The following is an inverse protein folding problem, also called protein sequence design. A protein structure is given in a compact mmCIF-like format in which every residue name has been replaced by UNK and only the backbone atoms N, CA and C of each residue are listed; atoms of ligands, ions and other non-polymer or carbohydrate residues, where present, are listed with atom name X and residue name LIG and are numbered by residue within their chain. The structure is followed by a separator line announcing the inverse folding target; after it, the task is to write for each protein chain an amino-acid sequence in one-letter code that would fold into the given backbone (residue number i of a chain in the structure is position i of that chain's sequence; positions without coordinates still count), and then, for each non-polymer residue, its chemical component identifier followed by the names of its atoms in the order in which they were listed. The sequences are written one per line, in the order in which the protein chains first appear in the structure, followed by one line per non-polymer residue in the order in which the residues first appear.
data_IF_341935162333
#
_entry.id   IF_341935162333
#
_cell.length_a   1.000
_cell.length_b   1.000
_cell.length_c   1.000
_cell.angle_alpha   90.00
_cell.angle_beta   90.00
_cell.angle_gamma   90.00
#
_symmetry.space_group_name_H-M   'P 1'
#
loop_
_entity.id
_entity.type
_entity.pdbx_description
1 polymer ?
#
# COMPACT_ATOMS: atom_id res chain seq x y z
N UNK A 1 -13.01 33.88 10.20
CA UNK A 1 -12.09 33.01 9.54
C UNK A 1 -12.01 31.26 9.49
N UNK A 2 -12.66 30.63 8.92
CA UNK A 2 -12.22 28.86 9.48
C UNK A 2 -10.71 28.67 8.99
N UNK A 3 -10.26 28.28 9.92
CA UNK A 3 -8.91 27.52 9.91
C UNK A 3 -8.65 27.15 8.72
N UNK A 4 -7.56 27.47 7.97
CA UNK A 4 -7.10 26.76 7.03
C UNK A 4 -6.41 25.38 7.60
N UNK A 5 -7.10 24.25 6.64
CA UNK A 5 -6.38 22.97 6.99
C UNK A 5 -4.98 22.77 7.13
N UNK A 6 -4.21 22.33 7.90
CA UNK A 6 -2.64 22.28 7.73
C UNK A 6 -2.50 21.54 6.51
N UNK A 7 -1.54 21.60 5.95
CA UNK A 7 -1.38 21.01 4.90
C UNK A 7 -0.07 19.97 5.68
N UNK A 8 -0.57 18.29 6.43
CA UNK A 8 0.55 17.54 6.56
C UNK A 8 1.08 17.04 6.00
N UNK A 9 2.47 17.35 6.41
CA UNK A 9 3.46 16.87 5.60
C UNK A 9 3.75 15.44 5.38
N UNK A 10 4.54 15.02 4.27
CA UNK A 10 4.66 13.51 4.18
C UNK A 10 5.50 12.66 5.30
N UNK A 11 6.24 13.51 6.32
CA UNK A 11 7.21 13.10 7.33
C UNK A 11 6.19 12.52 8.44
N UNK A 12 5.03 13.68 8.88
CA UNK A 12 4.05 13.54 9.71
C UNK A 12 3.29 12.70 9.22
N UNK A 13 2.85 12.05 8.04
CA UNK A 13 1.79 11.08 7.31
C UNK A 13 2.43 9.89 7.64
N UNK A 14 3.69 9.61 7.84
CA UNK A 14 4.20 8.05 7.56
C UNK A 14 4.60 7.49 9.44
N UNK A 15 4.97 8.75 9.97
CA UNK A 15 4.69 8.77 11.47
C UNK A 15 3.75 8.41 12.62
N UNK A 16 2.56 9.12 11.75
CA UNK A 16 1.12 8.81 12.40
C UNK A 16 0.52 7.77 11.82
N UNK A 17 0.84 6.86 10.91
CA UNK A 17 0.32 6.29 10.34
C UNK A 17 1.19 4.00 10.14
N UNK A 18 -0.49 3.72 10.85
CA UNK A 18 0.09 2.36 11.26
C UNK A 18 -0.52 1.78 9.52
N UNK A 19 0.16 1.48 8.52
CA UNK A 19 -0.50 1.14 7.25
C UNK A 19 -0.98 -0.76 7.53
N UNK A 20 -0.30 -1.04 8.09
CA UNK A 20 -0.29 -2.94 8.63
C UNK A 20 -1.82 -2.98 9.51
N UNK A 21 -2.27 -1.81 9.99
CA UNK A 21 -3.28 -1.73 10.82
C UNK A 21 -4.67 -0.93 10.09
N UNK A 22 -4.12 -0.07 9.14
CA UNK A 22 -5.36 0.42 7.98
C UNK A 22 -5.41 -0.97 6.94
N UNK A 23 -4.73 -1.23 6.49
CA UNK A 23 -4.86 -2.82 5.81
C UNK A 23 -5.62 -3.60 6.38
N UNK A 24 -5.27 -4.25 7.13
CA UNK A 24 -6.12 -5.02 8.01
C UNK A 24 -7.69 -4.30 8.15
N UNK A 25 -8.11 -3.24 8.57
CA UNK A 25 -8.87 -2.86 8.83
C UNK A 25 -9.83 -2.67 7.51
N UNK A 26 -9.43 -2.49 6.14
CA UNK A 26 -9.92 -2.26 4.91
C UNK A 26 -10.39 -3.34 4.31
N UNK A 27 -9.45 -4.66 4.65
CA UNK A 27 -10.00 -5.92 4.33
C UNK A 27 -11.51 -6.58 5.15
N UNK A 28 -11.59 -5.99 6.25
CA UNK A 28 -12.81 -6.91 7.12
C UNK A 28 -14.28 -6.62 6.95
N UNK A 29 -14.94 -4.90 6.15
CA UNK A 29 -16.39 -5.06 5.99
C UNK A 29 -16.21 -3.46 5.60
N UNK A 30 -17.76 -3.25 4.62
CA UNK A 30 -18.27 -2.12 4.09
C UNK A 30 -18.43 -0.45 4.69
N UNK A 31 -18.06 -0.02 3.61
CA UNK A 31 -18.60 1.68 3.49
C UNK A 31 -17.88 2.48 4.68
N UNK A 32 -17.21 2.60 5.68
CA UNK A 32 -16.79 3.60 6.63
C UNK A 32 -15.01 3.40 6.56
N UNK A 33 -14.95 2.47 5.80
CA UNK A 33 -13.92 1.80 5.61
C UNK A 33 -12.58 2.34 4.09
N UNK A 34 -13.34 2.94 3.05
CA UNK A 34 -12.95 3.26 2.10
C UNK A 34 -11.98 4.29 2.18
N UNK A 35 -12.25 5.25 3.43
CA UNK A 35 -11.08 6.35 3.99
C UNK A 35 -10.16 5.59 4.41
N UNK A 36 -9.97 4.47 5.46
CA UNK A 36 -8.81 4.29 6.26
C UNK A 36 -8.18 3.45 5.12
N UNK A 37 -8.18 2.36 4.26
CA UNK A 37 -7.83 1.53 3.02
C UNK A 37 -7.43 2.68 2.43
N UNK A 38 -7.77 3.69 1.79
CA UNK A 38 -7.02 4.68 1.51
C UNK A 38 -6.16 5.13 2.00
N UNK A 39 -6.38 5.93 2.94
CA UNK A 39 -5.09 6.43 3.47
C UNK A 39 -3.66 5.41 4.26
N UNK A 40 -4.11 4.06 4.35
CA UNK A 40 -3.36 3.04 4.77
C UNK A 40 -2.62 3.15 3.34
N UNK A 41 -2.93 3.22 1.93
CA UNK A 41 -2.41 3.27 0.67
C UNK A 41 -1.79 4.00 0.52
N UNK A 42 -2.00 5.16 0.72
CA UNK A 42 -1.16 6.54 0.47
C UNK A 42 -0.31 6.47 1.36
N UNK A 43 0.00 6.12 2.86
CA UNK A 43 0.95 6.19 3.56
C UNK A 43 2.01 4.74 2.58
N UNK A 44 1.32 3.61 2.43
CA UNK A 44 2.02 2.78 1.79
C UNK A 44 2.96 3.66 0.25
N UNK A 45 2.10 4.23 -0.31
CA UNK A 45 2.93 4.82 -1.79
C UNK A 45 3.85 5.78 -0.97
N UNK A 46 3.91 6.24 -0.58
CA UNK A 46 4.69 7.50 0.33
C UNK A 46 6.30 6.50 0.79
N UNK A 47 6.02 5.68 1.43
CA UNK A 47 6.93 4.69 2.50
C UNK A 47 7.50 4.11 0.84
N UNK A 48 7.19 3.53 0.12
CA UNK A 48 7.68 2.42 -0.76
C UNK A 48 8.54 3.37 -2.11
N UNK A 49 7.38 4.65 -2.55
CA UNK A 49 8.34 5.81 -3.01
C UNK A 49 9.67 6.51 -2.45
N UNK A 50 9.47 6.44 -1.21
CA UNK A 50 10.91 7.05 -0.27
C UNK A 50 12.02 5.86 -0.46
N UNK A 51 11.78 4.60 -0.50
CA UNK A 51 12.18 3.64 -0.88
C UNK A 51 12.83 3.11 -2.09
N UNK A 52 12.63 4.11 -3.35
CA UNK A 52 13.16 4.18 -4.53
C UNK A 52 12.05 2.98 -4.99
N UNK A 53 11.32 2.26 -4.92
CA UNK A 53 10.05 1.27 -5.31
C UNK A 53 9.61 1.64 -6.53
N UNK A 54 9.77 1.14 -7.55
CA UNK A 54 8.63 1.77 -8.88
C UNK A 54 7.55 1.11 -8.72
N UNK A 55 6.65 1.75 -9.18
CA UNK A 55 5.08 1.92 -9.48
C UNK A 55 4.79 0.01 -10.45
N UNK A 56 5.33 0.18 -11.40
CA UNK A 56 5.16 -1.52 -12.55
C UNK A 56 5.25 -2.46 -11.26
N UNK A 57 6.62 -2.74 -10.27
CA UNK A 57 6.75 -3.69 -9.33
C UNK A 57 5.69 -3.67 -8.35
N UNK A 58 4.90 -2.89 -7.93
CA UNK A 58 4.01 -3.04 -6.73
C UNK A 58 2.75 -3.38 -7.81
N UNK A 59 2.69 -2.99 -9.13
CA UNK A 59 1.05 -3.68 -9.90
C UNK A 59 1.87 -4.88 -10.01
N UNK A 60 3.12 -5.57 -10.32
CA UNK A 60 3.29 -6.93 -10.65
C UNK A 60 3.30 -8.08 -9.72
N UNK A 61 3.15 -7.50 -7.79
CA UNK A 61 2.85 -7.91 -7.24
C UNK A 61 1.38 -8.04 -6.68
N UNK A 62 0.68 -6.97 -7.06
CA UNK A 62 -0.71 -7.28 -7.12
C UNK A 62 -1.68 -8.51 -8.26
N UNK A 63 -0.53 -8.49 -9.45
CA UNK A 63 -0.65 -9.86 -10.07
C UNK A 63 -0.62 -11.03 -9.59
N UNK A 64 0.60 -11.03 -8.77
CA UNK A 64 0.99 -12.46 -8.60
C UNK A 64 0.33 -12.53 -7.57
N UNK A 65 -0.22 -11.34 -6.38
CA UNK A 65 -1.55 -11.84 -5.24
C UNK A 65 -2.36 -12.64 -5.92
N UNK A 66 -3.35 -12.15 -6.67
CA UNK A 66 -3.99 -12.64 -8.23
C UNK A 66 -4.23 -14.49 -8.10
N UNK A 67 -2.69 -14.18 -8.45
CA UNK A 67 -2.37 -15.97 -9.26
C UNK A 67 -2.13 -16.94 -7.59
N UNK A 68 -1.36 -16.17 -6.66
CA UNK A 68 -0.91 -17.50 -5.72
C UNK A 68 -1.38 -16.84 -4.32
N UNK A 69 -2.26 -15.95 -4.02
CA UNK A 69 -2.72 -15.29 -3.31
C UNK A 69 -1.32 -14.45 -1.99
N UNK A 70 -2.24 -13.98 -1.43
CA UNK A 70 -1.64 -12.83 0.02
C UNK A 70 -0.19 -13.36 0.45
N UNK A 71 -0.70 -14.48 1.17
CA UNK A 71 0.20 -15.18 1.67
C UNK A 71 1.58 -15.74 0.99
N UNK A 72 1.32 -16.40 -0.24
CA UNK A 72 2.39 -16.96 -1.44
C UNK A 72 3.05 -15.50 -1.12
N UNK A 73 2.65 -14.48 -1.95
CA UNK A 73 3.42 -13.57 -1.91
C UNK A 73 4.38 -12.97 -0.83
N UNK A 74 3.89 -12.91 0.52
CA UNK A 74 4.32 -12.53 2.17
C UNK A 74 5.76 -13.52 2.20
N UNK A 75 5.63 -14.80 1.53
CA UNK A 75 7.07 -15.77 2.15
C UNK A 75 8.43 -16.11 0.73
N UNK A 76 7.69 -14.25 -0.40
CA UNK A 76 8.78 -14.67 -1.43
C UNK A 76 10.28 -14.46 -0.75
N UNK A 77 10.90 -14.95 -1.59
CA UNK A 77 12.28 -14.50 -0.86
C UNK A 77 12.64 -12.99 -1.30
N UNK A 78 12.40 -12.60 -2.25
CA UNK A 78 12.62 -11.20 -2.84
C UNK A 78 11.29 -10.24 -3.02
N UNK A 79 9.85 -10.07 -2.89
CA UNK A 79 9.18 -9.49 -3.26
C UNK A 79 9.11 -7.97 -4.09
N UNK A 80 10.11 -7.68 -3.75
CA UNK A 80 10.55 -6.31 -4.27
C UNK A 80 12.36 -6.08 -4.31
N UNK A 81 12.40 -5.15 -5.25
CA UNK A 81 14.33 -4.92 -5.76
C UNK A 81 15.27 -4.72 -4.87
N UNK A 82 14.64 -3.92 -3.69
CA UNK A 82 15.38 -4.06 -2.57
C UNK A 82 14.56 -4.70 -1.09
N UNK A 83 15.98 -4.90 -0.41
CA UNK A 83 15.65 -5.92 1.02
C UNK A 83 14.60 -4.88 1.80
N UNK A 84 14.93 -3.84 2.38
CA UNK A 84 14.66 -3.31 3.23
C UNK A 84 12.45 -2.70 2.52
N UNK A 85 12.91 -2.44 1.45
CA UNK A 85 11.25 -2.44 0.75
C UNK A 85 10.45 -3.51 0.64
N UNK A 86 11.27 -4.95 0.99
CA UNK A 86 10.73 -5.95 0.47
C UNK A 86 10.62 -6.63 2.37
N UNK A 87 11.56 -6.25 3.03
CA UNK A 87 10.60 -6.60 4.59
C UNK A 87 9.51 -5.65 5.13
N UNK A 88 9.61 -4.21 4.47
CA UNK A 88 8.20 -3.37 4.83
C UNK A 88 6.82 -4.42 4.37
N UNK A 89 7.05 -4.28 3.08
CA UNK A 89 6.07 -4.96 2.23
C UNK A 89 5.62 -6.46 2.94
N UNK A 90 6.39 -7.27 3.38
CA UNK A 90 6.42 -8.89 4.33
C UNK A 90 5.45 -8.49 5.70
N UNK A 91 5.76 -7.30 6.03
CA UNK A 91 5.14 -6.77 7.08
C UNK A 91 3.80 -6.00 6.91
N UNK A 92 3.24 -5.93 6.35
CA UNK A 92 2.31 -5.39 5.51
C UNK A 92 1.22 -6.62 5.08
N UNK A 93 1.99 -7.71 4.31
CA UNK A 93 1.65 -8.78 3.59
C UNK A 93 1.14 -10.00 4.90
N UNK A 94 2.13 -10.16 5.93
CA UNK A 94 1.91 -10.65 6.94
C UNK A 94 0.59 -10.33 7.75
N UNK A 95 0.36 -9.21 8.01
CA UNK A 95 -0.37 -8.36 8.76
C UNK A 95 -2.31 -8.47 8.06
N UNK A 96 -1.91 -8.61 6.62
CA UNK A 96 -3.08 -9.26 5.92
C UNK A 96 -3.29 -10.16 6.14
N UNK A 97 -2.47 -11.52 5.94
CA UNK A 97 -2.95 -12.56 5.62
C UNK A 97 -3.34 -13.16 6.81
N UNK A 98 -3.17 -12.95 7.79
CA UNK A 98 -4.17 -13.32 9.34
C UNK A 98 -5.48 -12.84 9.34
N UNK A 99 -5.68 -11.98 7.95
CA UNK A 99 -7.21 -11.69 8.47
C UNK A 99 -7.69 -11.70 6.87
N UNK A 100 -7.02 -11.96 5.49
CA UNK A 100 -7.58 -12.11 4.54
C UNK A 100 -7.70 -13.13 4.37
N UNK A 101 -8.91 -14.36 4.77
CA UNK A 101 -9.60 -15.40 4.66
C UNK A 101 -10.34 -15.38 3.27
N UNK A 102 -9.94 -15.91 2.69
CA UNK A 102 -10.53 -16.09 1.18
C UNK A 102 -10.46 -15.43 -0.33
N UNK A 103 -11.14 -16.01 -1.15
CA UNK A 103 -10.94 -15.49 -2.57
C UNK A 103 -11.18 -13.82 -2.26
N UNK A 104 -12.00 -13.55 -1.84
CA UNK A 104 -12.57 -12.14 -1.99
C UNK A 104 -11.56 -11.40 -1.18
N UNK A 105 -11.06 -11.47 -0.18
CA UNK A 105 -9.88 -10.52 0.50
C UNK A 105 -8.45 -10.65 0.13
N UNK A 106 -8.29 -11.44 -1.03
CA UNK A 106 -6.98 -11.70 -1.57
C UNK A 106 -7.28 -10.98 -2.75
N UNK A 107 -8.62 -10.83 -3.26
CA UNK A 107 -8.72 -9.68 -4.87
C UNK A 107 -8.67 -8.46 -3.99
N UNK A 108 -9.19 -7.88 -2.75
CA UNK A 108 -9.11 -6.83 -2.26
C UNK A 108 -7.54 -6.62 -1.87
N UNK A 109 -7.24 -7.10 -1.25
CA UNK A 109 -5.96 -7.02 -1.25
C UNK A 109 -4.68 -6.48 -2.41
N UNK A 110 -4.83 -7.71 -4.21
CA UNK A 110 -4.20 -7.03 -5.25
C UNK A 110 -4.80 -5.73 -5.48
N UNK A 111 -6.25 -5.44 -5.11
CA UNK A 111 -6.85 -4.07 -5.57
C UNK A 111 -6.56 -2.67 -4.80
N UNK A 112 -5.51 -3.34 -3.55
CA UNK A 112 -4.73 -2.42 -2.38
C UNK A 112 -3.60 -1.97 -3.35
N UNK A 113 -3.05 -3.04 -3.53
CA UNK A 113 -1.59 -2.88 -4.25
C UNK A 113 -1.60 -1.91 -5.55
N UNK A 114 -2.04 -2.38 -6.42
CA UNK A 114 -3.09 -1.71 -7.81
C UNK A 114 -2.95 0.16 -7.46
N UNK A 115 -3.48 0.29 -6.33
CA UNK A 115 -4.03 1.79 -5.96
C UNK A 115 -2.67 2.37 -5.17
N UNK A 116 -2.07 1.47 -4.72
CA UNK A 116 -0.54 2.11 -4.09
C UNK A 116 0.36 1.77 -5.30
N UNK A 117 0.54 1.62 -6.53
CA UNK A 117 1.14 1.78 -7.52
C UNK A 117 0.69 3.19 -8.19
N UNK A 118 -0.92 2.76 -8.36
CA UNK A 118 -1.33 4.16 -9.01
C UNK A 118 -0.79 5.62 -8.23
N UNK A 119 -0.93 5.56 -6.66
CA UNK A 119 -0.43 6.37 -6.41
C UNK A 119 1.16 6.57 -6.26
N UNK A 120 1.93 6.04 -6.45
CA UNK A 120 3.75 5.72 -6.49
C UNK A 120 3.49 6.70 -7.90
N UNK A 121 3.00 6.32 -9.05
CA UNK A 121 3.09 7.01 -10.26
C UNK A 121 2.65 8.33 -10.84
N UNK A 122 1.55 8.35 -9.73
CA UNK A 122 0.93 10.43 -9.46
C UNK A 122 2.09 11.09 -8.59
N UNK A 123 2.35 10.24 -7.81
CA UNK A 123 3.12 11.01 -7.34
C UNK A 123 4.76 11.67 -7.83
N UNK A 124 5.32 10.86 -8.71
CA UNK A 124 6.22 11.03 -8.99
C UNK A 124 6.05 12.08 -10.61
N UNK A 125 5.12 12.04 -11.44
CA UNK A 125 4.51 12.63 -11.83
C UNK A 125 4.62 14.43 -11.52
N UNK A 126 3.74 14.30 -10.42
CA UNK A 126 3.84 15.80 -9.86
C UNK A 126 4.95 16.11 -9.76
N UNK A 127 6.09 15.71 -9.31
CA UNK A 127 7.43 16.30 -8.80
C UNK A 127 8.06 16.03 -10.00
N UNK A 128 7.90 15.41 -11.13
CA UNK A 128 8.53 15.58 -12.35
C UNK A 128 7.24 16.29 -13.71
N UNK A 129 7.35 17.85 -13.54
CA UNK A 129 6.01 17.94 -14.27
C UNK A 129 6.65 17.89 -15.81
N UNK A 130 5.77 17.84 -16.21
CA UNK A 130 6.20 17.14 -17.81
C UNK A 130 6.52 18.35 -19.07
N UNK A 131 7.62 18.53 -18.96
CA UNK A 131 8.39 19.08 -19.82
C UNK A 131 8.09 19.22 -21.41
#
# INVERSE_FOLDING_TARGET
MPPTPATRTDDELIAATDVGTLLLYGLTRDAFHTALFGDGAVAAAVTLDRLGVLPRSVAFLADTVRAGGVQYVAELPEPLPSADASEVLRGWLRTASDVAAGPDAEARAARWLDTVAELIGARRDSRTPHQ
#
